data_IF_379598894277
#
_entry.id   IF_379598894277
#
_cell.length_a   1.000
_cell.length_b   1.000
_cell.length_c   1.000
_cell.angle_alpha   90.00
_cell.angle_beta   90.00
_cell.angle_gamma   90.00
#
_symmetry.space_group_name_H-M   'P 1'
#
loop_
_entity.id
_entity.type
_entity.pdbx_description
1 polymer ?
#
# COMPACT_ATOMS: atom_id res chain seq x y z
N UNK A 1 8.21 16.81 12.53
CA UNK A 1 8.77 15.60 11.65
C UNK A 1 6.66 15.20 11.99
N UNK A 2 6.17 14.77 11.15
CA UNK A 2 4.56 14.37 11.11
C UNK A 2 4.84 13.20 11.15
N UNK A 3 3.76 12.92 11.66
CA UNK A 3 3.32 10.91 11.64
C UNK A 3 2.32 10.35 11.16
N UNK A 4 2.33 9.52 10.21
CA UNK A 4 1.33 9.24 9.01
C UNK A 4 0.73 7.87 9.21
N UNK A 5 -0.18 7.92 9.21
CA UNK A 5 -0.99 6.17 8.60
C UNK A 5 -0.91 6.17 7.29
N UNK A 6 -0.28 5.14 6.69
CA UNK A 6 -0.70 4.65 5.65
C UNK A 6 -1.44 3.40 5.19
N UNK A 7 -2.29 3.59 4.38
CA UNK A 7 -3.25 2.28 3.97
C UNK A 7 -3.47 1.75 3.01
N UNK A 8 -2.77 1.06 2.21
CA UNK A 8 -2.67 0.67 0.54
C UNK A 8 -3.63 -0.54 0.52
N UNK A 9 -4.88 -0.18 -0.61
CA UNK A 9 -5.98 -1.13 -1.01
C UNK A 9 -5.76 -1.79 -2.37
N UNK A 10 -6.65 -2.75 -2.43
CA UNK A 10 -6.23 -3.46 -3.82
C UNK A 10 -7.92 -3.67 -4.14
N UNK A 11 -8.08 -3.53 -5.59
CA UNK A 11 -10.03 -3.54 -6.18
C UNK A 11 -10.60 -4.78 -5.89
N UNK A 12 -9.62 -6.08 -5.85
CA UNK A 12 -10.17 -6.89 -6.41
C UNK A 12 -11.12 -7.91 -5.10
N UNK A 13 -9.91 -7.91 -3.69
CA UNK A 13 -9.96 -8.71 -2.47
C UNK A 13 -10.09 -7.93 -1.27
N UNK A 14 -10.36 -5.96 -1.53
CA UNK A 14 -10.97 -5.40 -0.73
C UNK A 14 -9.75 -5.45 0.27
N UNK A 15 -8.45 -6.28 -0.04
CA UNK A 15 -6.87 -6.53 1.42
C UNK A 15 -6.64 -5.15 1.39
N UNK A 16 -6.53 -4.73 2.38
CA UNK A 16 -5.56 -3.60 3.21
C UNK A 16 -4.28 -3.80 3.59
N UNK A 17 -3.00 -2.84 3.54
CA UNK A 17 -2.02 -3.54 4.22
C UNK A 17 -1.75 -1.81 4.95
N UNK A 18 -0.87 -1.84 6.04
CA UNK A 18 -1.50 -0.43 7.05
C UNK A 18 0.06 -0.53 7.76
N UNK A 19 0.67 0.47 6.99
CA UNK A 19 2.04 1.20 7.51
C UNK A 19 2.05 2.20 8.70
N UNK A 20 3.06 2.93 8.93
CA UNK A 20 2.57 3.55 9.89
C UNK A 20 4.13 4.52 9.91
N UNK A 21 4.43 5.68 9.50
CA UNK A 21 6.05 6.41 8.53
C UNK A 21 5.77 7.98 9.06
N UNK A 22 7.08 8.29 9.55
CA UNK A 22 7.50 9.44 9.55
C UNK A 22 8.05 10.43 8.52
N UNK A 23 7.37 11.39 8.31
CA UNK A 23 7.59 12.29 6.75
C UNK A 23 7.77 13.88 7.42
N UNK A 24 7.81 14.84 6.93
CA UNK A 24 8.07 16.59 6.89
C UNK A 24 6.81 16.17 6.55
N UNK A 25 5.98 15.75 5.31
CA UNK A 25 4.87 16.16 4.45
C UNK A 25 3.98 15.04 4.26
N UNK A 26 2.85 14.89 3.36
CA UNK A 26 2.29 14.08 2.99
C UNK A 26 2.65 13.46 1.61
N UNK A 27 3.30 14.63 1.03
CA UNK A 27 3.93 14.93 -0.55
C UNK A 27 4.89 14.01 -0.07
N UNK A 28 6.19 14.27 0.72
CA UNK A 28 7.19 13.12 1.09
C UNK A 28 6.88 11.74 0.72
N UNK A 29 5.51 11.65 1.25
CA UNK A 29 5.44 9.92 1.25
C UNK A 29 4.94 9.55 0.00
N UNK A 30 4.73 10.52 -0.92
CA UNK A 30 4.94 9.72 -2.14
C UNK A 30 6.12 10.00 -3.46
N UNK A 31 6.87 11.05 -2.83
CA UNK A 31 7.99 11.26 -3.39
C UNK A 31 9.26 9.99 -3.15
N UNK A 32 9.16 10.08 -2.01
CA UNK A 32 10.05 8.90 -1.48
C UNK A 32 10.04 6.97 -1.84
N UNK A 33 8.67 7.53 -2.36
CA UNK A 33 8.55 5.85 -3.20
C UNK A 33 8.13 4.94 -2.00
N UNK A 34 7.98 5.79 -0.53
CA UNK A 34 6.93 4.46 0.56
C UNK A 34 5.92 4.33 0.44
N UNK A 35 4.93 5.32 -0.14
CA UNK A 35 3.38 5.17 -0.42
C UNK A 35 3.35 3.77 -1.78
N UNK A 36 4.37 3.77 -2.73
CA UNK A 36 4.22 2.93 -3.64
C UNK A 36 5.12 1.48 -3.15
N UNK A 37 6.08 1.87 -2.36
CA UNK A 37 6.53 0.31 -1.59
C UNK A 37 5.07 -0.42 -1.09
N UNK A 38 4.94 0.32 -0.38
CA UNK A 38 3.50 -0.39 0.49
C UNK A 38 2.57 -0.90 -0.65
N UNK A 39 2.52 -0.44 -1.71
CA UNK A 39 1.47 -0.78 -2.63
C UNK A 39 1.99 -2.20 -2.99
N UNK A 40 3.26 -2.13 -3.47
CA UNK A 40 3.55 -3.27 -3.92
C UNK A 40 3.97 -4.51 -2.91
N UNK A 41 3.85 -4.39 -1.56
CA UNK A 41 3.96 -5.20 -0.49
C UNK A 41 2.70 -5.86 -0.43
N UNK A 42 1.37 -5.08 -0.49
CA UNK A 42 0.27 -5.27 -0.39
C UNK A 42 -0.60 -6.45 -1.83
N UNK A 43 0.53 -5.74 -2.96
CA UNK A 43 0.06 -6.89 -4.00
C UNK A 43 0.31 -8.37 -3.97
N UNK A 44 2.02 -8.19 -3.61
CA UNK A 44 2.81 -9.18 -3.44
C UNK A 44 2.12 -10.58 -2.34
N UNK A 45 1.57 -9.85 -1.55
CA UNK A 45 1.42 -10.66 -0.18
C UNK A 45 -0.19 -11.20 -0.46
N UNK A 46 -0.70 -10.37 -1.48
CA UNK A 46 -2.04 -11.29 -2.05
C UNK A 46 -2.44 -11.57 -3.21
N UNK A 47 -1.79 -11.16 -4.06
CA UNK A 47 -1.60 -11.77 -5.50
C UNK A 47 -0.78 -12.39 -6.03
N UNK A 48 -1.13 -13.48 -6.58
CA UNK A 48 -0.20 -14.15 -7.47
C UNK A 48 -0.79 -14.14 -9.18
N UNK A 49 0.24 -13.43 -9.72
CA UNK A 49 0.12 -13.26 -11.33
C UNK A 49 0.43 -14.28 -12.18
N UNK A 50 0.27 -15.65 -11.47
CA UNK A 50 1.00 -16.53 -12.76
C UNK A 50 -0.16 -16.91 -13.33
N UNK A 51 -1.75 -16.89 -12.78
CA UNK A 51 -2.67 -17.33 -13.60
C UNK A 51 -3.24 -16.16 -14.02
N UNK A 52 -2.61 -15.90 -15.02
CA UNK A 52 -3.31 -14.56 -15.77
C UNK A 52 -3.88 -14.90 -17.03
N UNK A 53 -3.74 -15.80 -17.24
CA UNK A 53 -4.44 -16.60 -18.43
C UNK A 53 -6.52 -16.85 -18.16
N UNK A 54 -6.03 -17.09 -16.58
CA UNK A 54 -7.39 -17.44 -16.56
C UNK A 54 -8.32 -16.37 -16.02
N UNK A 55 -7.88 -15.28 -16.35
CA UNK A 55 -8.35 -14.12 -15.75
C UNK A 55 -8.48 -12.92 -17.22
N UNK A 56 -8.04 -13.89 -18.37
CA UNK A 56 -8.16 -12.90 -19.55
C UNK A 56 -7.33 -11.93 -20.19
N UNK A 57 -5.52 -12.03 -19.35
CA UNK A 57 -4.63 -11.40 -19.33
C UNK A 57 -3.61 -11.99 -20.37
N UNK A 58 -3.12 -11.08 -21.53
CA UNK A 58 -1.88 -11.80 -22.34
C UNK A 58 -0.43 -11.72 -21.73
N UNK A 59 -0.53 -10.81 -20.33
CA UNK A 59 1.02 -11.68 -19.62
C UNK A 59 0.63 -11.45 -18.15
N UNK A 60 1.80 -11.68 -17.27
CA UNK A 60 1.59 -10.85 -15.95
C UNK A 60 1.81 -10.01 -15.92
N UNK A 61 3.31 -9.19 -16.60
CA UNK A 61 2.95 -7.62 -16.68
C UNK A 61 1.41 -6.58 -16.95
N UNK A 62 0.68 -7.30 -18.11
CA UNK A 62 -0.32 -6.73 -18.40
C UNK A 62 -1.37 -6.61 -16.86
N UNK A 63 -1.24 -7.60 -16.32
CA UNK A 63 -2.26 -8.55 -15.10
C UNK A 63 -2.22 -7.24 -13.68
N UNK A 64 -0.82 -7.42 -13.85
CA UNK A 64 -0.07 -6.48 -12.66
C UNK A 64 -0.23 -4.89 -12.97
N UNK A 65 -0.14 -4.51 -13.98
CA UNK A 65 -0.46 -3.15 -14.55
C UNK A 65 -1.61 -2.84 -14.22
N UNK A 66 -2.67 -3.57 -14.76
CA UNK A 66 -3.88 -3.36 -14.70
C UNK A 66 -4.14 -3.39 -13.06
N UNK A 67 -3.84 -4.07 -12.15
CA UNK A 67 -4.32 -4.34 -10.81
C UNK A 67 -3.97 -3.44 -9.98
N UNK A 68 -2.96 -2.53 -10.54
CA UNK A 68 -1.75 -1.50 -9.85
C UNK A 68 -2.45 -0.24 -10.51
N UNK A 69 -3.20 0.14 -11.59
CA UNK A 69 -4.17 1.48 -11.75
C UNK A 69 -5.29 0.96 -10.96
N UNK A 70 -5.57 0.13 -10.23
CA UNK A 70 -6.77 0.18 -9.66
C UNK A 70 -6.84 0.60 -7.66
N UNK A 71 -5.49 0.12 -7.63
CA UNK A 71 -4.78 0.16 -6.05
C UNK A 71 -4.33 1.50 -5.75
N UNK A 72 -4.11 2.03 -5.05
CA UNK A 72 -4.29 2.83 -3.66
C UNK A 72 -3.45 3.10 -2.67
N UNK A 73 -3.40 4.27 -2.20
CA UNK A 73 -3.40 4.38 -0.61
C UNK A 73 -4.12 5.84 -0.40
N UNK A 74 -3.92 5.52 1.04
CA UNK A 74 -5.08 6.77 1.83
C UNK A 74 -4.27 6.97 2.65
N UNK A 75 -3.84 8.19 3.16
CA UNK A 75 -2.78 8.80 3.93
C UNK A 75 -3.83 9.62 5.27
N UNK A 76 -3.55 9.61 6.07
CA UNK A 76 -3.79 10.22 7.71
C UNK A 76 -3.01 10.63 8.04
N UNK A 77 -2.76 12.16 8.89
CA UNK A 77 -1.85 12.25 9.96
C UNK A 77 -2.72 12.06 10.87
N UNK A 78 -1.60 11.39 11.62
CA UNK A 78 -2.36 11.24 13.46
C UNK A 78 -1.18 11.77 14.02
N UNK A 79 -1.29 11.51 15.86
CA UNK A 79 -0.19 12.25 16.34
C UNK A 79 0.54 11.47 16.63
N UNK A 80 1.60 11.87 17.50
CA UNK A 80 2.74 11.02 17.74
C UNK A 80 2.60 10.07 19.22
N UNK A 81 1.68 10.07 19.58
CA UNK A 81 1.18 8.98 21.02
C UNK A 81 0.18 8.09 20.03
N UNK A 82 -0.43 8.18 18.94
CA UNK A 82 -0.96 7.39 18.29
C UNK A 82 -0.03 6.67 17.42
N UNK A 83 1.07 7.23 16.64
CA UNK A 83 1.93 6.65 16.18
C UNK A 83 2.80 5.46 16.93
N UNK A 84 3.40 6.09 18.22
CA UNK A 84 3.62 5.11 18.95
C UNK A 84 3.15 4.27 19.36
N UNK A 85 1.51 4.72 20.04
CA UNK A 85 0.91 3.06 20.43
C UNK A 85 0.61 2.21 19.42
N UNK A 86 0.67 2.11 18.54
CA UNK A 86 0.61 1.33 17.48
C UNK A 86 1.87 0.71 16.62
N UNK A 87 2.59 1.49 16.51
CA UNK A 87 4.25 1.17 16.49
C UNK A 87 4.28 -0.05 18.00
N UNK A 88 4.33 -0.27 19.21
CA UNK A 88 4.51 -0.50 20.16
C UNK A 88 3.64 -1.94 20.16
N UNK A 89 2.06 -2.06 19.75
CA UNK A 89 1.51 -2.85 19.53
C UNK A 89 1.75 -4.34 18.86
N UNK A 90 2.94 -4.21 18.89
CA UNK A 90 3.58 -5.36 18.13
C UNK A 90 3.30 -5.98 16.77
N UNK A 91 2.99 -5.42 16.28
CA UNK A 91 2.66 -5.82 14.93
C UNK A 91 4.03 -5.86 13.27
#
# INVERSE_FOLDING_TARGET
MKYFQITAYTPYCGEELTSYEMAESEEELYTSGKADALIDDCINSYMDFSDYEDYGFESEEEWDEYYREGSGVEIIEITKQSYEDYKDSGH
#
